data_IF_723870329772
#
_entry.id   IF_723870329772
#
_cell.length_a   1.000
_cell.length_b   1.000
_cell.length_c   1.000
_cell.angle_alpha   90.00
_cell.angle_beta   90.00
_cell.angle_gamma   90.00
#
_symmetry.space_group_name_H-M   'P 1'
#
loop_
_entity.id
_entity.type
_entity.pdbx_description
1 polymer ?
#
# COMPACT_ATOMS: atom_id res chain seq x y z
N UNK A 1 -11.20 42.12 30.96
CA UNK A 1 -11.61 41.39 29.37
C UNK A 1 -10.85 40.50 28.74
N UNK A 2 -9.22 41.35 29.12
CA UNK A 2 -8.67 40.16 28.24
C UNK A 2 -7.92 38.99 29.45
N UNK A 3 -8.56 39.09 30.39
CA UNK A 3 -7.89 37.68 31.02
C UNK A 3 -9.06 35.96 30.49
N UNK A 4 -10.11 36.38 30.14
CA UNK A 4 -10.59 35.27 29.62
C UNK A 4 -10.19 34.92 28.60
N UNK A 5 -10.11 35.66 27.61
CA UNK A 5 -9.30 35.57 25.91
C UNK A 5 -8.19 34.83 25.85
N UNK A 6 -7.08 34.97 27.01
CA UNK A 6 -5.86 34.55 27.23
C UNK A 6 -6.01 33.12 27.41
N UNK A 7 -6.97 32.63 28.37
CA UNK A 7 -7.08 31.06 28.83
C UNK A 7 -7.76 30.87 27.87
N UNK A 8 -8.71 31.32 27.11
CA UNK A 8 -9.51 30.42 26.05
C UNK A 8 -8.40 30.27 24.36
N UNK A 9 -7.33 30.82 24.26
CA UNK A 9 -6.32 31.01 23.90
C UNK A 9 -5.23 29.81 23.84
N UNK A 10 -4.60 29.57 25.03
CA UNK A 10 -4.15 28.44 26.01
C UNK A 10 -4.77 27.22 25.57
N UNK A 11 -6.22 27.51 25.87
CA UNK A 11 -6.90 26.09 25.60
C UNK A 11 -7.32 25.88 24.61
N UNK A 12 -6.84 26.26 23.01
CA UNK A 12 -6.98 26.05 22.04
C UNK A 12 -5.46 25.34 21.08
N UNK A 13 -4.85 26.10 21.59
CA UNK A 13 -3.17 25.48 21.07
C UNK A 13 -2.93 24.08 21.73
N UNK A 14 -3.55 24.35 23.13
CA UNK A 14 -3.28 23.06 24.01
C UNK A 14 -4.12 22.20 23.31
N UNK A 15 -4.95 22.40 22.88
CA UNK A 15 -5.90 21.22 22.10
C UNK A 15 -5.26 20.76 20.78
N UNK A 16 -5.05 21.48 20.20
CA UNK A 16 -4.25 21.50 18.52
C UNK A 16 -2.56 20.80 19.24
N UNK A 17 -2.29 21.35 19.99
CA UNK A 17 -1.08 20.29 20.18
C UNK A 17 -1.35 18.91 20.74
N UNK A 18 -2.58 18.60 21.41
CA UNK A 18 -2.62 17.47 21.80
C UNK A 18 -3.46 16.56 20.32
N UNK A 19 -4.27 17.23 19.99
CA UNK A 19 -4.74 16.50 18.31
C UNK A 19 -3.44 16.27 17.51
N UNK A 20 -2.60 17.17 17.29
CA UNK A 20 -1.48 16.92 16.59
C UNK A 20 -0.45 15.41 17.21
N UNK A 21 -0.44 15.83 18.40
CA UNK A 21 0.60 14.46 19.07
C UNK A 21 0.02 13.08 18.92
N UNK A 22 -1.67 13.61 18.94
CA UNK A 22 -2.62 12.19 19.23
C UNK A 22 -2.58 11.03 17.53
N UNK A 23 -1.90 12.39 16.26
CA UNK A 23 -2.05 12.59 15.28
C UNK A 23 -1.06 11.43 14.74
N UNK A 24 0.39 12.44 15.37
CA UNK A 24 1.59 11.45 15.28
C UNK A 24 1.93 10.15 16.10
N UNK A 25 1.45 10.06 17.16
CA UNK A 25 1.21 9.27 17.82
C UNK A 25 0.48 7.65 17.24
N UNK A 26 -0.87 8.04 16.30
CA UNK A 26 -1.49 6.68 15.65
C UNK A 26 -0.01 6.66 14.73
N UNK A 27 0.30 7.69 13.57
CA UNK A 27 0.95 7.55 12.30
C UNK A 27 2.32 6.55 12.83
N UNK A 28 2.87 6.58 14.12
CA UNK A 28 3.84 6.53 14.56
C UNK A 28 3.54 4.81 14.98
N UNK A 29 2.55 4.74 16.13
CA UNK A 29 1.77 3.65 15.90
C UNK A 29 1.87 2.28 14.33
N UNK A 30 0.87 3.13 13.58
CA UNK A 30 0.57 2.33 12.27
C UNK A 30 2.18 2.41 11.58
N UNK A 31 3.03 3.40 11.94
CA UNK A 31 4.66 2.42 11.11
C UNK A 31 5.19 1.59 11.78
N UNK A 32 4.90 1.30 13.44
CA UNK A 32 5.48 0.19 13.96
C UNK A 32 4.88 -1.15 14.00
N UNK A 33 3.38 -0.69 13.59
CA UNK A 33 2.78 -2.31 13.11
C UNK A 33 3.23 -2.69 12.34
N UNK A 34 3.31 -1.68 11.22
CA UNK A 34 3.85 -2.38 9.49
C UNK A 34 5.02 -2.53 9.41
N UNK A 35 5.62 -2.23 10.55
CA UNK A 35 7.17 -2.48 10.17
C UNK A 35 7.65 -3.77 11.16
N UNK A 36 6.47 -4.30 11.54
CA UNK A 36 7.05 -5.61 12.57
C UNK A 36 6.75 -6.72 12.01
N UNK A 37 6.17 -6.55 10.56
CA UNK A 37 5.63 -7.62 9.51
C UNK A 37 6.23 -7.79 8.35
N UNK A 38 7.11 -7.09 8.11
CA UNK A 38 7.97 -7.69 7.17
C UNK A 38 8.32 -6.21 5.83
N UNK A 39 9.43 -5.86 5.42
CA UNK A 39 9.39 -4.47 5.04
C UNK A 39 8.31 -4.15 3.78
N UNK A 40 8.04 -2.84 4.17
CA UNK A 40 7.14 -2.01 3.35
C UNK A 40 7.74 -0.78 2.53
N UNK A 41 7.25 -0.89 1.33
CA UNK A 41 8.02 -0.69 0.39
C UNK A 41 6.68 0.54 -0.70
N UNK A 42 7.47 1.56 -0.92
CA UNK A 42 6.54 2.71 -1.70
C UNK A 42 5.91 1.88 -2.44
N UNK A 43 4.77 1.88 -2.86
CA UNK A 43 4.12 1.49 -4.51
C UNK A 43 2.42 1.66 -4.75
N UNK A 44 2.94 2.63 -5.55
CA UNK A 44 1.51 3.22 -6.46
C UNK A 44 0.75 2.03 -7.25
N UNK A 45 -0.57 2.29 -6.60
CA UNK A 45 -1.77 1.40 -7.45
C UNK A 45 -2.62 2.04 -8.40
N UNK A 46 -2.69 1.39 -9.33
CA UNK A 46 -3.60 1.67 -10.27
C UNK A 46 -4.41 0.55 -11.12
N UNK A 47 -5.77 0.57 -10.94
CA UNK A 47 -6.72 -0.57 -12.18
C UNK A 47 -6.92 0.08 -13.27
N UNK A 48 -5.85 -0.68 -14.21
CA UNK A 48 -5.61 -0.82 -15.80
C UNK A 48 -5.23 1.04 -16.35
N UNK A 49 -5.33 1.41 -17.42
CA UNK A 49 -4.58 2.91 -18.14
C UNK A 49 -5.40 3.90 -17.51
N UNK A 50 -6.64 3.89 -17.77
CA UNK A 50 -7.95 4.52 -17.16
C UNK A 50 -7.92 5.10 -15.65
N UNK A 51 -7.17 4.69 -15.07
CA UNK A 51 -7.99 4.68 -13.28
C UNK A 51 -6.70 5.93 -12.82
N UNK A 52 -7.23 6.42 -11.51
CA UNK A 52 -6.42 7.64 -11.11
C UNK A 52 -5.60 6.46 -10.50
N UNK A 53 -3.69 7.18 -10.00
CA UNK A 53 -2.85 6.59 -9.43
C UNK A 53 -3.03 6.64 -7.97
N UNK A 54 -3.10 5.79 -7.41
CA UNK A 54 -3.41 5.50 -5.95
C UNK A 54 -1.91 5.69 -5.15
N UNK A 55 -1.70 6.51 -4.21
CA UNK A 55 0.21 6.73 -3.91
C UNK A 55 -0.46 5.27 -2.37
N UNK A 56 0.42 4.50 -2.17
CA UNK A 56 0.63 3.36 -0.93
C UNK A 56 1.63 3.14 -0.69
N UNK A 57 1.72 1.84 0.16
CA UNK A 57 2.72 1.34 0.87
C UNK A 57 2.34 -0.01 0.77
N UNK A 58 3.14 -1.16 0.16
CA UNK A 58 2.92 -2.66 -0.09
C UNK A 58 3.74 -3.31 1.42
N UNK A 59 3.43 -4.28 1.57
CA UNK A 59 4.37 -4.99 2.48
C UNK A 59 4.05 -6.85 2.08
N UNK A 60 5.31 -7.35 2.20
CA UNK A 60 5.55 -8.33 1.24
C UNK A 60 4.90 -9.39 2.50
N UNK A 61 3.68 -9.74 2.54
CA UNK A 61 3.42 -11.18 2.96
C UNK A 61 4.04 -12.40 2.48
N UNK A 62 4.19 -13.50 3.63
CA UNK A 62 5.16 -14.95 2.72
C UNK A 62 3.77 -15.18 1.83
N UNK A 63 2.76 -15.27 1.71
CA UNK A 63 1.67 -15.95 0.93
C UNK A 63 0.40 -14.87 0.13
N UNK A 64 0.97 -13.55 0.74
CA UNK A 64 -0.17 -12.20 0.39
C UNK A 64 0.87 -11.21 -0.32
N UNK A 65 0.40 -10.27 -0.81
CA UNK A 65 0.97 -8.74 -0.97
C UNK A 65 0.00 -8.16 -0.52
N UNK A 66 0.39 -6.99 0.68
CA UNK A 66 -0.90 -6.19 1.17
C UNK A 66 -0.36 -4.88 1.47
N UNK A 67 -1.59 -4.05 0.02
CA UNK A 67 -1.54 -2.57 0.16
C UNK A 67 -2.15 -1.80 1.12
N UNK A 68 -1.54 -1.26 1.43
CA UNK A 68 -1.73 0.13 1.79
C UNK A 68 -2.22 1.78 1.86
N UNK A 69 -3.36 2.12 1.42
CA UNK A 69 -3.59 3.49 1.12
C UNK A 69 -2.85 4.51 1.99
N UNK A 70 -1.70 5.57 1.39
CA UNK A 70 -0.58 6.53 1.60
C UNK A 70 -1.98 7.65 2.58
N UNK A 71 -2.31 7.38 2.28
CA UNK A 71 -3.56 8.77 2.53
C UNK A 71 -5.01 8.29 3.34
N UNK A 72 -4.71 6.62 3.74
CA UNK A 72 -6.09 6.65 4.33
C UNK A 72 -5.63 6.43 5.54
N UNK A 73 -7.12 7.01 6.61
CA UNK A 73 -6.58 7.01 7.81
C UNK A 73 -7.15 6.00 8.50
N UNK A 74 -7.26 4.61 8.05
CA UNK A 74 -7.70 3.18 8.30
C UNK A 74 -6.46 2.56 8.40
N UNK A 75 -6.31 1.20 9.87
CA UNK A 75 -5.06 0.52 10.01
C UNK A 75 -5.37 -0.96 8.71
N UNK A 76 -6.34 -0.81 8.18
CA UNK A 76 -6.59 -2.02 7.36
C UNK A 76 -6.17 -1.99 6.03
N UNK A 77 -5.29 -3.13 5.52
CA UNK A 77 -4.82 -3.33 4.23
C UNK A 77 -5.83 -2.74 3.44
N UNK A 78 -5.64 -2.23 2.26
CA UNK A 78 -6.76 -1.59 1.65
C UNK A 78 -7.08 -2.47 0.37
N UNK A 79 -5.61 -2.82 -0.06
CA UNK A 79 -5.84 -4.35 -0.81
C UNK A 79 -4.95 -5.41 -0.30
N UNK A 80 -5.31 -6.86 -0.78
CA UNK A 80 -4.61 -7.85 -0.27
C UNK A 80 -4.75 -8.86 -1.84
N UNK A 81 -3.60 -8.60 -2.26
CA UNK A 81 -3.01 -9.89 -3.84
C UNK A 81 -2.46 -11.13 -3.22
N UNK A 82 -3.84 -12.29 -3.17
CA UNK A 82 -3.19 -13.49 -3.28
C UNK A 82 -1.97 -14.23 -4.49
N UNK A 83 -0.78 -14.13 -3.53
CA UNK A 83 0.70 -14.31 -4.41
C UNK A 83 -0.02 -15.86 -5.30
N UNK A 84 -0.28 -16.87 -5.29
CA UNK A 84 -1.10 -18.01 -6.42
C UNK A 84 -1.94 -16.75 -7.64
N UNK A 85 -2.09 -15.88 -6.85
CA UNK A 85 -3.51 -14.88 -8.11
C UNK A 85 -2.61 -13.84 -8.78
N UNK A 86 -1.33 -13.98 -8.25
CA UNK A 86 -0.81 -12.10 -8.57
C UNK A 86 0.68 -12.73 -9.88
N UNK A 87 0.27 -12.39 -11.01
CA UNK A 87 1.34 -13.03 -12.09
C UNK A 87 1.46 -11.19 -13.07
N UNK A 88 3.31 -11.76 -12.74
CA UNK A 88 3.61 -10.17 -13.61
C UNK A 88 4.01 -10.50 -15.05
N UNK A 89 3.06 -9.28 -15.61
CA UNK A 89 3.09 -9.51 -17.19
C UNK A 89 4.26 -9.12 -17.64
N UNK A 90 4.09 -7.51 -17.40
CA UNK A 90 4.98 -6.74 -17.89
C UNK A 90 5.88 -5.70 -17.17
N UNK A 91 7.12 -4.84 -17.29
CA UNK A 91 7.90 -4.36 -16.99
C UNK A 91 8.01 -3.04 -17.73
N UNK A 92 7.50 -1.67 -17.21
CA UNK A 92 7.72 -0.54 -18.11
C UNK A 92 8.12 0.34 -17.14
N UNK A 93 9.17 1.25 -18.07
CA UNK A 93 9.44 2.53 -17.30
C UNK A 93 8.57 3.68 -17.12
N UNK A 94 9.07 4.33 -15.88
CA UNK A 94 7.61 5.12 -15.46
C UNK A 94 7.35 6.40 -16.64
N UNK A 95 6.26 6.60 -16.89
CA UNK A 95 5.91 7.75 -18.16
C UNK A 95 6.42 9.30 -17.83
N UNK A 96 6.54 9.52 -19.05
CA UNK A 96 6.74 11.22 -18.39
C UNK A 96 5.88 11.99 -17.80
N UNK A 97 4.61 11.68 -17.68
CA UNK A 97 3.43 12.14 -16.94
C UNK A 97 3.46 11.55 -15.24
N UNK A 98 3.77 9.96 -15.39
CA UNK A 98 3.89 9.18 -13.93
C UNK A 98 4.99 9.92 -13.34
N UNK A 99 5.86 10.18 -13.57
CA UNK A 99 7.32 10.88 -13.11
C UNK A 99 7.45 11.65 -12.44
N UNK A 100 6.27 13.04 -13.02
CA UNK A 100 5.80 13.80 -12.02
C UNK A 100 5.14 13.31 -10.63
N UNK A 101 4.50 12.66 -10.10
CA UNK A 101 4.10 11.66 -9.37
C UNK A 101 4.47 10.88 -8.38
N UNK A 102 5.79 10.30 -8.75
CA UNK A 102 6.60 9.38 -8.20
C UNK A 102 8.39 9.30 -8.29
N UNK A 103 8.59 10.36 -9.18
CA UNK A 103 10.38 10.56 -9.23
C UNK A 103 10.72 9.78 -10.71
N UNK A 104 11.77 10.01 -10.99
CA UNK A 104 11.95 9.02 -12.57
C UNK A 104 12.61 8.20 -12.11
N UNK A 105 12.80 7.23 -10.55
CA UNK A 105 13.77 6.06 -10.36
C UNK A 105 12.26 4.90 -9.91
N UNK A 106 11.12 5.18 -10.58
CA UNK A 106 9.82 4.46 -10.53
C UNK A 106 9.95 3.49 -11.78
N UNK A 107 9.40 2.57 -11.44
CA UNK A 107 8.73 1.60 -12.39
C UNK A 107 8.15 0.73 -12.01
N UNK A 108 6.74 0.52 -13.32
CA UNK A 108 5.58 0.72 -13.39
C UNK A 108 5.71 -0.90 -13.61
N UNK A 109 5.18 -1.83 -13.16
CA UNK A 109 4.54 -3.31 -13.05
C UNK A 109 3.48 -3.56 -13.20
N UNK A 110 3.00 -4.15 -14.59
CA UNK A 110 2.00 -4.47 -14.66
C UNK A 110 1.57 -6.02 -14.63
N UNK A 111 1.00 -6.18 -13.69
CA UNK A 111 0.34 -7.10 -12.85
C UNK A 111 -1.07 -7.82 -13.08
N UNK A 112 -1.48 -9.45 -13.46
CA UNK A 112 -2.38 -9.98 -13.34
C UNK A 112 -3.08 -10.73 -12.24
N UNK A 113 -4.19 -9.95 -11.83
CA UNK A 113 -4.56 -10.48 -10.69
C UNK A 113 -5.67 -11.52 -10.88
N UNK A 114 -5.56 -12.99 -10.66
CA UNK A 114 -6.59 -14.26 -10.85
C UNK A 114 -7.39 -14.43 -9.68
N UNK A 115 -8.70 -15.34 -10.31
CA UNK A 115 -9.83 -15.20 -9.52
C UNK A 115 -9.69 -15.28 -7.55
N UNK A 116 -8.76 -16.21 -7.32
CA UNK A 116 -8.14 -16.54 -6.27
C UNK A 116 -7.85 -14.72 -5.36
N UNK A 117 -7.41 -13.86 -5.72
CA UNK A 117 -7.05 -12.26 -5.69
C UNK A 117 -7.71 -11.90 -4.42
N UNK A 118 -9.59 -12.05 -4.66
CA UNK A 118 -10.42 -10.85 -4.19
C UNK A 118 -10.75 -9.89 -5.18
N UNK A 119 -12.13 -9.55 -4.97
CA UNK A 119 -11.95 -8.45 -5.68
C UNK A 119 -11.29 -7.27 -4.73
N UNK A 120 -10.53 -6.90 -5.59
CA UNK A 120 -9.95 -5.21 -4.71
C UNK A 120 -11.17 -4.42 -4.24
N UNK A 121 -11.23 -3.97 -3.09
CA UNK A 121 -12.35 -2.97 -2.51
C UNK A 121 -12.79 -1.92 -2.68
N UNK A 122 -11.62 -1.40 -3.67
CA UNK A 122 -11.57 0.09 -5.34
C UNK A 122 -11.87 -0.34 -6.10
N UNK A 123 -11.89 -1.20 -6.78
CA UNK A 123 -11.96 -1.97 -8.57
C UNK A 123 -13.74 -2.04 -8.27
N UNK A 124 -14.30 -1.50 -8.87
CA UNK A 124 -16.16 -1.17 -8.73
C UNK A 124 -16.63 -2.58 -8.77
N UNK A 125 -18.20 -2.72 -8.39
CA UNK A 125 -18.64 -3.55 -8.76
C UNK A 125 -18.88 -4.60 -9.33
N UNK A 126 -18.00 -3.88 -10.65
CA UNK A 126 -18.18 -4.96 -12.07
C UNK A 126 -16.22 -4.91 -12.08
N UNK A 127 -15.56 -5.44 -11.53
CA UNK A 127 -14.51 -5.97 -11.93
C UNK A 127 -14.49 -7.26 -12.87
N UNK A 128 -13.87 -6.89 -13.90
CA UNK A 128 -14.09 -8.29 -14.69
C UNK A 128 -12.36 -8.83 -14.86
N UNK A 129 -12.53 -10.03 -14.71
CA UNK A 129 -11.55 -10.81 -14.02
C UNK A 129 -10.80 -11.53 -15.57
N UNK A 130 -9.81 -11.76 -15.63
CA UNK A 130 -8.87 -11.33 -14.74
C UNK A 130 -8.33 -10.04 -14.74
N UNK A 131 -8.25 -9.34 -13.62
CA UNK A 131 -7.68 -7.97 -13.34
C UNK A 131 -6.74 -7.44 -13.62
N UNK A 132 -6.12 -6.24 -14.45
CA UNK A 132 -4.61 -5.59 -14.59
C UNK A 132 -4.80 -4.63 -13.66
N UNK A 133 -3.77 -5.29 -12.84
CA UNK A 133 -3.39 -3.92 -11.76
C UNK A 133 -2.00 -3.07 -12.18
N UNK A 134 -1.68 -2.14 -12.25
CA UNK A 134 -0.76 -1.47 -12.17
C UNK A 134 0.17 -0.81 -10.84
N UNK A 135 1.57 -1.81 -10.79
CA UNK A 135 2.11 -0.91 -9.62
C UNK A 135 3.47 -0.43 -9.86
N UNK A 136 3.27 1.14 -9.22
CA UNK A 136 4.77 1.92 -8.86
C UNK A 136 5.32 1.28 -7.90
N UNK A 137 6.70 1.16 -8.26
CA UNK A 137 7.44 1.06 -7.13
C UNK A 137 8.88 0.88 -7.66
N UNK A 138 9.57 1.51 -6.38
CA UNK A 138 11.42 1.56 -6.82
C UNK A 138 11.51 0.51 -7.50
N UNK A 139 13.08 0.26 -8.03
CA UNK A 139 14.14 -0.90 -8.45
C UNK A 139 13.86 -1.91 -7.29
N UNK A 140 14.49 -1.46 -5.77
CA UNK A 140 14.45 -2.69 -4.88
C UNK A 140 13.28 -2.91 -4.64
N UNK A 141 12.24 -2.37 -4.50
CA UNK A 141 11.17 -2.94 -4.22
C UNK A 141 10.76 -4.09 -5.22
N UNK A 142 10.81 -3.55 -6.76
CA UNK A 142 10.79 -4.57 -7.59
C UNK A 142 11.23 -5.88 -7.51
N UNK A 143 12.36 -5.84 -7.30
CA UNK A 143 13.48 -6.70 -6.79
C UNK A 143 13.47 -7.44 -5.77
N UNK A 144 12.62 -7.13 -4.88
CA UNK A 144 11.45 -7.82 -3.77
C UNK A 144 10.62 -8.37 -4.12
N UNK A 145 9.68 -7.71 -4.67
CA UNK A 145 8.43 -8.41 -5.71
C UNK A 145 9.08 -9.73 -6.28
N UNK A 146 9.89 -9.68 -7.09
CA UNK A 146 10.46 -10.69 -8.08
C UNK A 146 10.42 -11.99 -7.18
N UNK A 147 12.21 -11.38 -5.89
CA UNK A 147 12.29 -12.71 -5.19
C UNK A 147 11.08 -13.70 -4.39
N UNK A 148 10.21 -11.94 -3.84
CA UNK A 148 8.70 -13.38 -3.73
C UNK A 148 7.77 -13.45 -4.11
N UNK A 149 7.82 -13.23 -5.50
CA UNK A 149 7.26 -14.14 -6.47
C UNK A 149 7.88 -15.69 -6.91
N UNK A 150 9.12 -15.55 -7.02
CA UNK A 150 10.02 -16.66 -7.51
C UNK A 150 10.30 -17.74 -5.97
N UNK A 151 10.06 -17.05 -4.56
CA UNK A 151 10.47 -17.43 -3.28
C UNK A 151 9.15 -19.04 -3.07
N UNK A 152 9.86 -20.43 -3.59
CA UNK A 152 8.84 -21.25 -3.13
C UNK A 152 7.75 -21.51 -1.95
N UNK A 153 6.77 -21.56 -2.21
CA UNK A 153 5.81 -21.53 -1.13
C UNK A 153 5.93 -22.48 0.17
N UNK A 154 6.46 -21.67 1.31
CA UNK A 154 6.79 -22.83 2.36
C UNK A 154 5.97 -24.28 2.24
N UNK A 155 6.60 -25.48 2.02
CA UNK A 155 5.85 -26.71 1.75
C UNK A 155 5.31 -27.08 2.66
N UNK A 156 3.62 -26.87 2.41
CA UNK A 156 2.81 -27.43 3.99
C UNK A 156 3.13 -28.48 4.26
N UNK A 157 3.67 -28.31 5.50
CA UNK A 157 4.11 -29.55 6.38
C UNK A 157 3.06 -30.43 6.77
N UNK A 158 2.87 -31.55 6.08
CA UNK A 158 1.67 -32.45 5.98
C UNK A 158 1.78 -33.14 7.09
N UNK A 159 1.00 -32.66 7.89
CA UNK A 159 0.59 -33.78 9.34
C UNK A 159 0.10 -34.80 9.48
N UNK A 160 0.78 -35.59 8.81
CA UNK A 160 0.65 -37.27 8.59
C UNK A 160 0.79 -37.77 10.25
N UNK A 161 -0.80 -37.79 10.51
CA UNK A 161 -0.59 -38.64 11.42
C UNK A 161 -2.62 -39.35 11.92
#
# INVERSE_FOLDING_TARGET
MTGGLALAVGWTLAALLLAVAIAAAFLAIRRLLLGRGGGTVECGLRHGSGDPWRLGLASYQPDELRWYSAFGLRLRPAEVFGRASLRLLERRPVGRAEAASFGPDVVVVVCQVGRAGGIPASAGVVARLPLTVELAMSDAALTGLLAWLEAAPPAQANGRR
#
